data_IF_790009175557
#
_entry.id   IF_790009175557
#
_cell.length_a   1.000
_cell.length_b   1.000
_cell.length_c   1.000
_cell.angle_alpha   90.00
_cell.angle_beta   90.00
_cell.angle_gamma   90.00
#
_symmetry.space_group_name_H-M   'P 1'
#
loop_
_entity.id
_entity.type
_entity.pdbx_description
1 polymer ?
#
# COMPACT_ATOMS: atom_id res chain seq x y z
N UNK A 1 15.93 23.83 -62.58
CA UNK A 1 15.54 24.09 -61.11
C UNK A 1 14.47 23.23 -60.56
N UNK A 2 14.10 23.12 -61.29
CA UNK A 2 12.55 21.90 -60.87
C UNK A 2 12.71 20.70 -60.02
N UNK A 3 13.95 19.87 -60.52
CA UNK A 3 14.66 18.62 -60.53
C UNK A 3 15.74 19.12 -59.01
N UNK A 4 16.23 19.92 -58.97
CA UNK A 4 16.62 20.22 -57.30
C UNK A 4 15.92 20.65 -56.53
N UNK A 5 14.51 21.14 -56.67
CA UNK A 5 14.22 21.27 -55.61
C UNK A 5 13.32 20.38 -55.04
N UNK A 6 13.16 19.28 -56.24
CA UNK A 6 12.33 17.82 -55.63
C UNK A 6 13.36 17.12 -55.37
N UNK A 7 14.71 16.71 -55.23
CA UNK A 7 15.81 16.49 -54.57
C UNK A 7 16.21 16.82 -53.36
N UNK A 8 16.07 18.34 -53.11
CA UNK A 8 15.98 18.97 -51.82
C UNK A 8 14.55 18.54 -51.03
N UNK A 9 13.72 18.51 -51.30
CA UNK A 9 12.25 17.97 -50.83
C UNK A 9 12.31 16.54 -49.71
N UNK A 10 12.71 15.45 -50.95
CA UNK A 10 13.23 14.33 -51.05
C UNK A 10 14.20 14.33 -49.45
N UNK A 11 15.33 14.83 -49.69
CA UNK A 11 16.60 15.00 -48.61
C UNK A 11 15.69 15.35 -47.29
N UNK A 12 14.87 16.22 -47.45
CA UNK A 12 14.18 16.92 -46.16
C UNK A 12 12.89 15.82 -45.39
N UNK A 13 12.66 15.28 -45.91
CA UNK A 13 11.95 14.32 -45.84
C UNK A 13 12.60 12.87 -45.59
N UNK A 14 13.43 12.67 -46.20
CA UNK A 14 14.21 11.77 -45.17
C UNK A 14 14.76 11.73 -43.89
N UNK A 15 15.13 12.98 -43.94
CA UNK A 15 15.50 13.24 -42.82
C UNK A 15 14.88 13.44 -41.80
N UNK A 16 13.99 13.74 -41.92
CA UNK A 16 12.63 14.07 -40.89
C UNK A 16 12.14 12.34 -40.69
N UNK A 17 12.22 11.79 -41.67
CA UNK A 17 11.98 10.23 -41.47
C UNK A 17 13.18 9.54 -40.20
N UNK A 18 14.36 10.03 -40.49
CA UNK A 18 15.47 9.46 -39.65
C UNK A 18 15.39 10.22 -38.64
N UNK A 19 15.16 11.31 -37.95
CA UNK A 19 14.62 11.92 -36.73
C UNK A 19 13.59 11.37 -35.92
N UNK A 20 12.35 11.11 -37.11
CA UNK A 20 11.25 10.34 -36.34
C UNK A 20 11.71 8.64 -35.61
N UNK A 21 12.06 8.21 -36.44
CA UNK A 21 12.95 6.51 -36.09
C UNK A 21 13.79 7.09 -34.94
N UNK A 22 14.48 7.84 -34.86
CA UNK A 22 15.88 7.95 -33.74
C UNK A 22 15.26 8.54 -32.41
N UNK A 23 14.35 9.39 -32.52
CA UNK A 23 13.00 9.61 -31.47
C UNK A 23 12.09 8.75 -30.74
N UNK A 24 11.87 7.81 -31.86
CA UNK A 24 11.06 6.70 -31.11
C UNK A 24 11.71 5.37 -30.73
N UNK A 25 13.35 5.04 -31.66
CA UNK A 25 13.98 4.17 -30.93
C UNK A 25 14.18 4.62 -29.46
N UNK A 26 14.92 5.63 -29.10
CA UNK A 26 15.12 6.62 -27.65
C UNK A 26 14.05 6.29 -26.74
N UNK A 27 12.76 6.20 -26.99
CA UNK A 27 11.41 6.31 -26.31
C UNK A 27 11.14 4.49 -26.13
N UNK A 28 11.48 3.88 -26.85
CA UNK A 28 11.53 2.32 -26.72
C UNK A 28 12.63 1.55 -26.16
N UNK A 29 14.05 2.19 -25.91
CA UNK A 29 14.68 1.74 -25.22
C UNK A 29 14.77 2.40 -23.80
N UNK A 30 14.47 3.52 -23.18
CA UNK A 30 13.99 4.05 -22.18
C UNK A 30 13.11 3.41 -21.45
N UNK A 31 12.10 2.51 -21.87
CA UNK A 31 10.94 1.60 -22.03
C UNK A 31 11.57 0.66 -21.94
N UNK A 32 12.28 -0.17 -22.45
CA UNK A 32 12.97 -1.44 -22.16
C UNK A 32 14.30 -1.25 -21.07
N UNK A 33 14.39 -0.37 -20.97
CA UNK A 33 15.26 -0.29 -19.88
C UNK A 33 14.57 0.27 -18.56
N UNK A 34 13.56 0.61 -18.46
CA UNK A 34 12.50 0.63 -17.13
C UNK A 34 11.80 -0.61 -17.13
N UNK A 35 11.73 -2.12 -17.86
CA UNK A 35 11.06 -2.91 -17.74
C UNK A 35 12.64 -3.94 -17.34
N UNK A 36 13.47 -3.93 -17.73
CA UNK A 36 14.90 -4.42 -17.40
C UNK A 36 15.27 -4.09 -15.97
N UNK A 37 15.11 -2.68 -15.57
CA UNK A 37 15.19 -2.41 -14.05
C UNK A 37 14.14 -2.76 -13.05
N UNK A 38 12.52 -2.76 -13.66
CA UNK A 38 11.80 -3.82 -13.11
C UNK A 38 12.19 -4.77 -12.91
N UNK A 39 12.37 -5.73 -13.96
CA UNK A 39 12.56 -7.32 -13.48
C UNK A 39 14.05 -7.88 -13.33
N UNK A 40 14.82 -7.23 -13.53
CA UNK A 40 16.47 -7.14 -12.98
C UNK A 40 16.43 -7.17 -11.46
N UNK A 41 15.77 -5.80 -11.32
CA UNK A 41 15.51 -6.16 -9.83
C UNK A 41 13.45 -6.77 -9.70
N UNK A 42 14.49 -7.76 -9.53
CA UNK A 42 13.56 -8.58 -9.75
C UNK A 42 12.44 -8.98 -8.76
N UNK A 43 10.99 -9.04 -8.70
CA UNK A 43 10.48 -9.53 -7.49
C UNK A 43 11.15 -11.21 -6.74
N UNK A 44 12.34 -11.05 -6.61
CA UNK A 44 12.46 -11.59 -4.97
C UNK A 44 11.30 -11.40 -4.29
N UNK A 45 9.98 -11.98 -4.77
CA UNK A 45 9.87 -13.06 -3.27
C UNK A 45 11.08 -13.82 -3.41
N UNK A 46 11.40 -13.49 -2.01
CA UNK A 46 12.63 -14.29 -1.78
C UNK A 46 12.17 -15.73 -1.71
N UNK A 47 12.89 -16.74 -1.78
CA UNK A 47 12.11 -17.94 -1.58
C UNK A 47 11.86 -18.06 -0.51
N UNK A 48 10.43 -19.10 -0.49
CA UNK A 48 9.19 -18.65 0.49
C UNK A 48 10.06 -19.50 2.07
N UNK A 49 10.57 -18.61 2.57
CA UNK A 49 10.98 -19.37 3.55
C UNK A 49 9.74 -19.72 4.28
N UNK A 50 9.83 -20.82 4.88
CA UNK A 50 8.56 -21.39 5.81
C UNK A 50 9.05 -20.71 7.15
N UNK A 51 8.48 -19.39 7.38
CA UNK A 51 8.34 -18.75 8.32
C UNK A 51 8.00 -19.82 9.37
N UNK A 52 8.28 -20.47 10.41
CA UNK A 52 7.90 -20.98 11.23
C UNK A 52 7.16 -19.84 12.18
N UNK A 53 5.70 -20.18 11.27
CA UNK A 53 4.69 -19.43 12.60
C UNK A 53 4.40 -19.91 13.17
N UNK A 54 4.30 -21.42 13.78
CA UNK A 54 4.14 -22.07 14.88
C UNK A 54 4.35 -21.16 16.34
N UNK A 55 4.98 -20.80 16.34
CA UNK A 55 5.51 -19.56 17.46
C UNK A 55 5.07 -18.03 17.30
N UNK A 56 3.93 -18.05 16.71
CA UNK A 56 3.10 -17.10 16.22
C UNK A 56 1.52 -17.79 16.50
N UNK A 57 1.64 -18.95 16.71
CA UNK A 57 -0.19 -19.20 16.92
C UNK A 57 -0.01 -20.11 18.59
N UNK A 58 -1.02 -19.13 18.76
CA UNK A 58 -1.66 -19.83 20.31
C UNK A 58 -2.46 -21.17 20.10
N UNK A 59 -1.83 -22.37 20.60
CA UNK A 59 -2.38 -23.45 20.49
C UNK A 59 -3.60 -23.04 21.63
N UNK A 60 -4.93 -23.12 21.38
CA UNK A 60 -5.97 -22.75 22.17
C UNK A 60 -6.64 -24.10 22.59
N UNK A 61 -7.10 -24.60 23.41
CA UNK A 61 -8.08 -25.91 24.06
C UNK A 61 -8.72 -25.49 22.78
N UNK A 62 -10.06 -26.84 22.93
CA UNK A 62 -10.93 -26.49 22.07
C UNK A 62 -12.44 -25.80 23.00
N UNK A 63 -11.59 -24.49 23.31
CA UNK A 63 -13.08 -24.51 24.37
C UNK A 63 -13.27 -22.77 23.35
N UNK A 64 -14.24 -22.41 24.11
CA UNK A 64 -15.21 -20.98 23.17
C UNK A 64 -14.53 -19.96 23.16
N UNK A 65 -13.79 -20.05 24.86
CA UNK A 65 -13.04 -18.88 25.66
C UNK A 65 -14.29 -17.56 25.89
N UNK A 66 -15.15 -17.45 25.34
CA UNK A 66 -16.16 -16.59 25.30
C UNK A 66 -17.17 -16.88 25.95
N UNK A 67 -17.89 -16.79 27.17
CA UNK A 67 -19.22 -17.36 27.90
C UNK A 67 -20.05 -17.47 26.81
N UNK A 68 -20.72 -18.30 26.44
CA UNK A 68 -21.92 -18.17 25.55
C UNK A 68 -23.09 -17.23 25.81
N UNK A 69 -23.28 -16.68 27.05
CA UNK A 69 -23.69 -15.59 27.89
C UNK A 69 -23.47 -14.53 27.05
N UNK A 70 -22.01 -14.21 26.64
CA UNK A 70 -21.70 -13.08 26.44
C UNK A 70 -21.36 -13.09 24.71
N UNK A 71 -21.44 -14.08 23.61
CA UNK A 71 -21.70 -14.07 22.69
C UNK A 71 -23.19 -13.35 21.87
N UNK A 72 -24.09 -12.94 22.70
CA UNK A 72 -24.98 -11.90 22.27
C UNK A 72 -24.77 -10.68 21.54
N UNK A 73 -23.55 -10.34 22.37
CA UNK A 73 -23.17 -8.96 22.24
C UNK A 73 -22.22 -8.65 20.80
N UNK A 74 -21.94 -10.22 19.75
CA UNK A 74 -21.17 -10.03 18.84
C UNK A 74 -22.23 -10.13 17.88
N UNK A 75 -23.42 -10.61 18.16
CA UNK A 75 -24.38 -11.14 16.96
C UNK A 75 -25.30 -10.11 17.18
N UNK A 76 -25.87 -9.80 18.15
CA UNK A 76 -27.15 -8.32 18.27
C UNK A 76 -26.55 -7.32 17.79
N UNK A 77 -25.66 -6.95 17.64
CA UNK A 77 -24.95 -5.25 17.52
C UNK A 77 -24.68 -5.06 15.85
N UNK A 78 -24.74 -5.84 14.84
CA UNK A 78 -24.50 -5.75 13.31
C UNK A 78 -25.85 -5.86 13.21
N UNK A 79 -26.73 -6.38 13.74
CA UNK A 79 -28.06 -6.24 12.54
C UNK A 79 -29.53 -5.68 13.08
N UNK A 80 -29.78 -5.26 14.91
CA UNK A 80 -30.60 -4.84 15.80
C UNK A 80 -30.22 -3.28 15.82
N UNK A 81 -29.10 -2.44 15.96
CA UNK A 81 -28.76 -1.29 16.25
C UNK A 81 -27.99 -0.48 15.00
N UNK A 82 -28.80 -0.41 14.07
CA UNK A 82 -28.27 0.67 13.27
C UNK A 82 -27.73 2.20 13.66
N UNK A 83 -28.47 2.74 14.93
CA UNK A 83 -27.94 3.57 15.75
C UNK A 83 -26.67 4.02 16.99
N UNK A 84 -25.81 2.44 17.20
CA UNK A 84 -24.79 2.51 17.44
C UNK A 84 -24.12 3.60 17.21
N UNK A 85 -23.71 5.11 17.99
CA UNK A 85 -23.30 6.09 18.29
C UNK A 85 -24.20 7.12 18.42
N UNK A 86 -25.30 6.89 19.55
CA UNK A 86 -26.12 7.89 20.23
C UNK A 86 -24.71 8.12 21.07
N UNK A 87 -24.52 8.98 21.87
CA UNK A 87 -23.91 9.67 22.84
C UNK A 87 -24.65 9.38 24.17
N UNK A 88 -24.05 8.53 24.26
CA UNK A 88 -24.08 7.89 25.82
C UNK A 88 -23.22 8.51 26.57
N UNK A 89 -23.88 9.78 27.52
CA UNK A 89 -23.85 10.87 28.09
C UNK A 89 -22.68 10.53 29.71
N UNK A 90 -22.98 8.80 29.97
CA UNK A 90 -21.77 8.31 31.20
C UNK A 90 -22.11 6.58 31.24
N UNK A 91 -21.79 5.72 31.31
CA UNK A 91 -21.25 4.50 31.45
C UNK A 91 -21.12 4.16 32.95
N UNK A 92 -21.91 3.02 33.61
CA UNK A 92 -21.37 2.56 34.88
C UNK A 92 -19.96 2.08 34.89
N UNK A 93 -19.45 2.19 36.05
CA UNK A 93 -17.93 1.70 35.69
C UNK A 93 -17.84 0.19 35.68
N UNK A 94 -18.83 -0.78 36.62
CA UNK A 94 -19.22 -2.25 36.50
C UNK A 94 -18.79 -2.72 34.84
N UNK A 95 -19.98 -1.66 34.29
CA UNK A 95 -20.45 -2.09 32.67
C UNK A 95 -19.39 -2.00 31.94
N UNK A 96 -18.24 -0.79 32.53
CA UNK A 96 -17.15 -0.25 31.68
C UNK A 96 -16.17 -1.25 31.63
N UNK A 97 -15.90 -1.92 32.74
CA UNK A 97 -14.96 -3.30 33.29
C UNK A 97 -15.63 -4.22 32.80
N UNK A 98 -17.07 -4.72 32.61
CA UNK A 98 -17.21 -5.51 31.73
C UNK A 98 -16.92 -5.54 29.98
N UNK A 99 -17.02 -4.17 29.43
CA UNK A 99 -16.50 -4.12 27.96
C UNK A 99 -15.47 -4.51 28.25
N UNK A 100 -14.44 -4.14 28.67
CA UNK A 100 -13.24 -4.35 28.67
C UNK A 100 -12.37 -5.81 28.58
N UNK A 101 -13.29 -6.45 29.64
CA UNK A 101 -12.57 -7.76 29.86
C UNK A 101 -12.94 -8.91 29.23
N UNK A 102 -14.13 -8.25 28.22
CA UNK A 102 -15.36 -8.81 27.11
C UNK A 102 -14.16 -8.47 25.88
N UNK A 103 -13.22 -7.43 25.79
CA UNK A 103 -12.52 -6.93 24.65
C UNK A 103 -11.67 -7.49 24.45
N UNK A 104 -11.25 -8.29 25.91
CA UNK A 104 -9.84 -9.01 25.65
C UNK A 104 -10.03 -10.33 25.52
N UNK A 105 -10.91 -11.00 25.98
CA UNK A 105 -11.90 -12.24 25.61
C UNK A 105 -11.35 -11.95 24.07
N UNK A 106 -12.11 -11.56 23.44
CA UNK A 106 -12.52 -11.15 21.87
C UNK A 106 -11.20 -11.31 21.30
N UNK A 107 -10.04 -10.47 21.62
CA UNK A 107 -9.13 -10.37 21.55
C UNK A 107 -8.13 -11.63 21.16
N UNK A 108 -8.07 -12.31 22.69
CA UNK A 108 -7.70 -13.45 22.45
C UNK A 108 -8.39 -14.79 21.67
N UNK A 109 -9.30 -15.02 21.86
CA UNK A 109 -10.26 -15.79 20.66
C UNK A 109 -10.26 -15.35 19.74
N UNK A 110 -10.00 -14.12 19.24
CA UNK A 110 -10.82 -13.89 17.53
C UNK A 110 -9.98 -12.93 17.20
N UNK A 111 -8.76 -12.46 17.28
CA UNK A 111 -7.62 -11.58 16.84
C UNK A 111 -6.58 -12.31 16.19
N UNK A 112 -6.33 -12.61 14.96
CA UNK A 112 -4.91 -13.14 14.64
C UNK A 112 -4.21 -12.94 14.47
N UNK A 113 -4.07 -11.68 14.63
CA UNK A 113 -2.76 -11.25 15.67
C UNK A 113 -1.95 -11.23 16.85
N UNK A 114 -3.05 -11.49 17.75
CA UNK A 114 -2.76 -11.56 19.35
C UNK A 114 -1.78 -11.89 19.90
N UNK A 115 -0.83 -13.20 19.31
CA UNK A 115 0.86 -14.04 19.51
C UNK A 115 1.27 -13.43 19.01
N UNK A 116 1.46 -12.74 17.92
CA UNK A 116 1.92 -11.74 16.71
C UNK A 116 2.52 -10.81 17.46
N UNK A 117 1.60 -9.89 18.07
CA UNK A 117 2.09 -8.54 18.85
C UNK A 117 2.40 -8.81 20.54
N UNK A 118 2.04 -9.77 21.45
CA UNK A 118 2.17 -9.67 22.57
C UNK A 118 2.22 -10.75 23.22
N UNK A 119 2.89 -11.34 23.92
CA UNK A 119 2.62 -12.34 25.12
C UNK A 119 1.30 -12.06 25.96
N UNK A 120 1.21 -13.38 26.53
CA UNK A 120 -0.39 -13.58 27.35
C UNK A 120 -0.17 -12.75 28.41
N UNK A 121 1.05 -12.46 29.10
CA UNK A 121 1.48 -12.14 30.34
C UNK A 121 1.28 -10.28 30.33
N UNK A 122 2.04 -10.32 29.13
CA UNK A 122 1.66 -8.92 28.39
C UNK A 122 0.30 -8.09 28.60
N UNK A 123 -0.73 -8.94 27.68
CA UNK A 123 -1.76 -8.42 27.42
C UNK A 123 -2.74 -8.82 28.51
N UNK A 124 -2.55 -9.89 29.57
CA UNK A 124 -3.32 -9.50 31.11
C UNK A 124 -2.64 -7.97 31.81
N UNK A 125 -0.79 -8.04 32.24
CA UNK A 125 -0.82 -6.54 32.64
C UNK A 125 -1.72 -5.35 31.89
N UNK A 126 -1.74 -5.11 30.10
CA UNK A 126 -2.33 -4.01 30.19
C UNK A 126 -3.94 -4.09 29.85
N UNK A 127 -4.87 -5.40 30.51
CA UNK A 127 -5.97 -5.14 30.82
C UNK A 127 -6.07 -4.86 32.37
N UNK A 128 -5.70 -5.73 33.26
CA UNK A 128 -5.26 -5.06 34.35
C UNK A 128 -4.98 -3.35 34.64
N UNK A 129 -3.93 -2.57 33.75
CA UNK A 129 -3.98 -1.67 33.47
C UNK A 129 -4.71 -0.94 33.12
N UNK A 130 -5.72 -0.94 32.00
CA UNK A 130 -6.81 -0.78 31.82
C UNK A 130 -7.73 -0.56 32.88
N UNK A 131 -7.94 -1.73 33.56
CA UNK A 131 -9.39 -1.80 34.36
C UNK A 131 -8.81 -0.70 36.36
N UNK A 132 -7.69 -0.72 35.99
CA UNK A 132 -6.81 -0.10 37.76
C UNK A 132 -7.03 1.51 36.61
N UNK A 133 -6.86 1.87 35.91
CA UNK A 133 -7.19 3.10 34.98
C UNK A 133 -8.90 3.77 35.42
N UNK A 134 -9.70 2.78 34.94
CA UNK A 134 -10.83 2.86 35.27
C UNK A 134 -11.51 2.80 36.70
N UNK A 135 -10.72 2.35 37.42
CA UNK A 135 -11.24 2.31 39.13
C UNK A 135 -10.56 3.56 39.40
N UNK A 136 -10.40 4.03 39.04
CA UNK A 136 -9.24 5.47 39.67
C UNK A 136 -9.83 6.64 39.17
N UNK A 137 -10.45 6.98 38.08
CA UNK A 137 -10.78 7.94 37.47
C UNK A 137 -12.22 8.49 38.25
N UNK A 138 -11.69 9.65 38.81
CA UNK A 138 -13.12 10.64 40.00
C UNK A 138 -14.14 11.37 39.60
N UNK A 139 -14.14 10.83 38.24
CA UNK A 139 -15.48 11.10 37.23
C UNK A 139 -16.20 10.02 36.68
N UNK A 140 -17.54 10.34 36.29
CA UNK A 140 -18.00 8.89 35.18
C UNK A 140 -17.26 9.20 33.95
N UNK A 141 -16.95 7.49 33.19
CA UNK A 141 -16.08 7.74 32.37
C UNK A 141 -17.65 7.79 31.12
N UNK A 142 -16.88 8.21 30.44
CA UNK A 142 -17.81 8.57 28.82
C UNK A 142 -17.09 7.09 27.55
N UNK A 143 -17.44 7.09 26.76
CA UNK A 143 -17.45 6.45 25.30
C UNK A 143 -15.71 6.70 24.61
N UNK A 144 -15.79 8.06 25.02
CA UNK A 144 -14.83 9.11 23.86
C UNK A 144 -13.44 8.58 24.33
N UNK A 145 -13.70 8.49 26.14
CA UNK A 145 -12.85 8.99 27.18
C UNK A 145 -12.17 7.20 27.37
N UNK A 146 -13.14 6.38 26.86
CA UNK A 146 -13.22 4.83 26.94
C UNK A 146 -11.97 4.58 25.85
N UNK A 147 -12.75 4.67 24.85
CA UNK A 147 -11.99 4.79 23.53
C UNK A 147 -10.40 5.21 23.39
N UNK A 148 -10.06 6.24 23.98
CA UNK A 148 -9.08 6.96 23.78
C UNK A 148 -8.06 6.06 24.81
N UNK A 149 -8.30 5.73 25.78
CA UNK A 149 -7.67 5.28 26.47
C UNK A 149 -7.28 3.66 26.20
N UNK A 150 -8.23 2.98 25.24
CA UNK A 150 -8.10 1.71 24.83
C UNK A 150 -7.07 2.15 23.48
N UNK A 151 -7.07 2.63 22.70
CA UNK A 151 -6.23 3.42 21.72
C UNK A 151 -5.06 3.58 22.09
N UNK A 152 -4.80 4.05 23.49
CA UNK A 152 -3.55 5.09 23.62
C UNK A 152 -2.63 3.33 24.61
N UNK A 153 -3.41 2.56 25.54
CA UNK A 153 -2.86 1.41 25.95
C UNK A 153 -2.82 0.23 24.77
N UNK A 154 -3.44 0.03 23.35
CA UNK A 154 -2.99 -1.14 22.39
C UNK A 154 -2.39 -0.59 21.44
N UNK A 155 -1.68 0.81 21.84
CA UNK A 155 -0.78 1.56 20.49
C UNK A 155 0.31 0.25 19.87
N UNK A 156 0.74 -0.56 20.46
CA UNK A 156 1.51 -1.39 20.23
C UNK A 156 0.63 -2.41 18.53
N UNK A 157 -0.19 -1.89 18.66
CA UNK A 157 -1.09 -3.29 17.71
C UNK A 157 -0.50 -2.28 16.12
N UNK A 158 0.37 -2.36 15.91
CA UNK A 158 0.66 -1.79 14.53
C UNK A 158 -0.37 -2.63 13.35
N UNK A 159 -1.59 -2.69 13.68
CA UNK A 159 -2.46 -3.32 12.11
C UNK A 159 -3.04 -2.47 11.58
N UNK A 160 -3.41 -1.69 10.05
CA UNK A 160 -4.35 -0.74 9.99
C UNK A 160 -5.78 -1.45 9.92
N UNK A 161 -6.00 -2.66 9.90
CA UNK A 161 -7.67 -2.90 9.93
C UNK A 161 -7.91 -3.01 11.09
N UNK A 162 -6.94 -3.11 12.52
CA UNK A 162 -7.11 -3.02 14.02
C UNK A 162 -7.90 -1.80 14.24
N UNK A 163 -9.03 -1.93 14.65
CA UNK A 163 -9.81 -0.43 15.05
C UNK A 163 -10.73 -0.72 16.07
N UNK A 164 -11.12 0.34 16.69
CA UNK A 164 -11.81 0.40 17.90
C UNK A 164 -13.20 1.52 18.21
N UNK A 165 -14.24 1.42 17.93
CA UNK A 165 -14.96 1.70 17.37
C UNK A 165 -15.12 2.61 15.87
N UNK A 166 -13.96 2.22 15.02
CA UNK A 166 -13.58 2.87 14.23
C UNK A 166 -11.83 3.75 14.64
N UNK A 167 -11.53 3.82 15.28
CA UNK A 167 -10.74 4.41 15.54
C UNK A 167 -9.17 3.54 14.86
N UNK A 168 -7.93 3.86 15.58
CA UNK A 168 -7.28 2.93 14.54
C UNK A 168 -5.52 3.75 15.75
N UNK A 169 -5.17 3.02 16.73
CA UNK A 169 -3.83 3.47 17.43
C UNK A 169 -2.66 3.22 16.26
N UNK A 170 -2.68 2.48 14.99
CA UNK A 170 -1.44 2.67 14.31
C UNK A 170 -1.38 4.18 14.39
N UNK A 171 0.61 4.15 14.30
CA UNK A 171 1.08 5.85 13.64
C UNK A 171 1.27 5.46 12.31
N UNK A 172 0.71 6.43 11.72
CA UNK A 172 1.03 6.66 10.29
C UNK A 172 2.04 7.09 9.90
N UNK A 173 2.38 6.36 9.10
CA UNK A 173 3.68 7.04 8.06
C UNK A 173 3.42 7.53 7.14
N UNK A 174 4.32 8.86 6.91
CA UNK A 174 3.53 10.28 5.25
C UNK A 174 4.91 10.00 4.65
N UNK A 175 4.83 9.68 3.05
CA UNK A 175 5.90 9.84 2.50
C UNK A 175 5.94 11.51 1.97
N UNK A 176 7.34 11.65 2.46
CA UNK A 176 7.70 13.50 1.69
C UNK A 176 8.90 13.32 0.34
N UNK A 177 8.67 13.90 -0.45
CA UNK A 177 9.08 14.34 -1.57
C UNK A 177 9.65 15.37 -2.06
N UNK A 178 10.59 16.06 -3.13
CA UNK A 178 11.05 17.05 -3.85
C UNK A 178 10.96 16.61 -5.08
N UNK A 179 10.31 16.55 -5.99
CA UNK A 179 10.32 16.31 -7.55
C UNK A 179 10.90 17.74 -8.42
N UNK A 180 11.47 18.60 -7.60
CA UNK A 180 11.98 19.75 -8.33
C UNK A 180 13.32 19.84 -8.64
N UNK A 181 14.24 19.01 -7.65
CA UNK A 181 15.48 18.66 -8.06
C UNK A 181 15.62 17.52 -8.76
N UNK A 182 16.17 17.53 -9.98
CA UNK A 182 16.45 16.05 -9.89
C UNK A 182 17.95 15.34 -10.11
N UNK A 183 17.71 14.60 -9.05
CA UNK A 183 19.12 13.35 -8.91
C UNK A 183 19.54 12.17 -9.88
N UNK A 184 20.99 12.37 -10.28
CA UNK A 184 21.19 11.80 -11.32
C UNK A 184 22.35 10.63 -10.46
N UNK A 185 23.09 9.53 -11.16
CA UNK A 185 23.80 8.50 -10.26
C UNK A 185 25.04 7.97 -11.70
N UNK A 186 25.85 8.38 -10.85
CA UNK A 186 27.17 7.21 -11.16
C UNK A 186 27.92 6.42 -10.28
N UNK A 187 29.13 6.23 -10.72
CA UNK A 187 30.15 5.09 -9.98
C UNK A 187 30.48 6.17 -8.46
N UNK A 188 30.81 7.21 -8.71
CA UNK A 188 30.71 8.03 -7.40
C UNK A 188 29.45 8.26 -6.26
N UNK A 189 28.80 8.00 -7.02
CA UNK A 189 27.55 8.31 -5.86
C UNK A 189 26.33 9.36 -6.96
N UNK A 190 25.69 9.89 -5.93
CA UNK A 190 24.05 10.48 -6.20
C UNK A 190 24.24 12.05 -6.57
N UNK A 191 24.03 12.84 -7.38
CA UNK A 191 24.36 14.04 -7.42
C UNK A 191 23.75 14.70 -8.40
N UNK A 192 23.35 15.91 -8.25
CA UNK A 192 22.86 17.25 -9.04
C UNK A 192 23.53 17.98 -9.74
N UNK A 193 23.61 18.24 -10.55
CA UNK A 193 24.21 18.95 -11.69
C UNK A 193 24.21 20.52 -11.72
N UNK A 194 24.82 21.61 -11.51
CA UNK A 194 24.52 23.22 -11.58
C UNK A 194 25.74 22.73 -12.82
N UNK A 195 25.15 23.54 -14.15
CA UNK A 195 26.23 23.59 -15.50
C UNK A 195 26.77 22.54 -15.94
N UNK A 196 27.96 22.11 -15.75
CA UNK A 196 29.12 21.53 -15.78
C UNK A 196 29.44 20.97 -15.12
N UNK A 197 29.36 21.51 -13.38
CA UNK A 197 29.51 21.17 -12.43
C UNK A 197 28.58 19.87 -12.04
N UNK A 198 29.30 18.60 -11.43
CA UNK A 198 28.37 17.56 -10.63
C UNK A 198 28.88 18.43 -8.90
N UNK A 199 27.40 18.09 -8.48
CA UNK A 199 27.83 18.72 -6.66
C UNK A 199 26.89 16.90 -5.69
N UNK A 200 27.79 16.25 -5.75
CA UNK A 200 27.85 14.80 -4.97
C UNK A 200 27.13 14.75 -3.74
N UNK A 201 25.83 14.02 -3.54
CA UNK A 201 24.71 14.39 -2.29
C UNK A 201 26.14 13.33 -1.09
N UNK A 202 26.55 14.35 -0.33
CA UNK A 202 27.20 13.23 0.89
C UNK A 202 26.31 12.47 1.90
N UNK A 203 25.38 13.47 2.30
CA UNK A 203 24.78 13.22 3.82
C UNK A 203 23.24 13.51 3.15
N UNK A 204 22.24 12.83 3.66
CA UNK A 204 20.97 13.73 4.27
C UNK A 204 20.12 13.80 5.79
N UNK A 205 20.13 14.89 6.54
CA UNK A 205 19.46 14.75 8.37
C UNK A 205 21.00 13.93 8.64
N UNK A 206 22.08 14.34 8.33
CA UNK A 206 23.29 14.32 8.66
C UNK A 206 23.81 12.63 8.99
N UNK A 207 22.94 11.37 7.50
CA UNK A 207 23.08 10.75 7.24
C UNK A 207 23.72 10.28 6.07
N UNK A 208 24.62 9.87 6.01
CA UNK A 208 25.98 9.24 4.86
C UNK A 208 25.11 8.41 3.90
N UNK A 209 24.07 7.63 4.40
CA UNK A 209 23.40 6.60 3.79
C UNK A 209 22.06 7.26 2.57
N UNK A 210 23.03 8.20 2.02
CA UNK A 210 21.78 9.17 0.77
C UNK A 210 21.03 8.14 0.01
N UNK A 211 20.65 6.93 0.20
CA UNK A 211 19.70 5.99 -0.85
C UNK A 211 18.70 5.49 0.28
N UNK A 212 18.95 6.05 1.05
CA UNK A 212 17.38 5.63 2.24
C UNK A 212 16.69 6.69 1.41
N UNK A 213 17.18 7.94 1.39
CA UNK A 213 16.47 9.03 1.07
C UNK A 213 15.74 9.46 -0.57
N UNK A 214 17.20 8.56 -1.30
CA UNK A 214 16.66 9.02 -3.09
C UNK A 214 15.85 7.70 -3.49
N UNK A 215 15.15 8.20 -4.21
CA UNK A 215 14.00 7.27 -4.50
C UNK A 215 13.84 7.84 -6.47
N UNK A 216 13.53 6.10 -7.23
CA UNK A 216 13.63 6.69 -8.55
C UNK A 216 12.37 7.27 -8.64
N UNK A 217 12.27 7.67 -9.94
CA UNK A 217 11.26 8.55 -10.45
C UNK A 217 11.29 8.36 -12.18
N UNK A 218 10.10 9.45 -12.09
CA UNK A 218 10.18 9.81 -13.80
C UNK A 218 9.94 11.42 -13.55
N UNK A 219 10.67 11.88 -14.98
CA UNK A 219 10.83 13.53 -14.53
C UNK A 219 9.37 13.77 -15.64
N UNK A 220 9.04 14.92 -15.43
CA UNK A 220 8.19 15.42 -16.55
C UNK A 220 8.00 15.27 -18.39
N UNK A 221 9.50 14.55 -18.68
CA UNK A 221 9.79 14.06 -20.04
C UNK A 221 9.62 12.85 -20.32
N UNK A 222 9.27 12.15 -18.83
CA UNK A 222 9.23 10.76 -18.91
C UNK A 222 10.44 9.72 -18.90
N UNK A 223 11.41 10.55 -18.49
CA UNK A 223 12.70 10.54 -18.22
C UNK A 223 12.92 9.65 -16.94
N UNK A 224 13.68 8.38 -17.16
CA UNK A 224 14.30 7.78 -15.69
C UNK A 224 15.35 9.20 -14.79
N UNK A 225 14.65 9.53 -13.66
CA UNK A 225 15.52 9.94 -12.80
C UNK A 225 15.10 9.80 -11.09
N UNK A 226 15.93 10.57 -10.31
CA UNK A 226 15.91 10.42 -9.21
C UNK A 226 15.10 12.06 -8.39
N UNK A 227 14.81 11.41 -7.44
CA UNK A 227 13.93 12.89 -6.53
C UNK A 227 14.43 12.49 -4.98
N UNK A 228 14.73 13.72 -4.33
CA UNK A 228 14.60 13.13 -2.55
C UNK A 228 13.12 12.34 -2.28
N UNK A 229 13.31 11.25 -1.47
CA UNK A 229 11.66 10.79 -0.72
C UNK A 229 11.94 10.24 0.42
N UNK A 230 11.32 10.80 1.37
CA UNK A 230 11.09 10.42 3.10
C UNK A 230 10.20 9.35 3.30
N UNK A 231 10.48 8.55 3.39
CA UNK A 231 8.90 7.49 4.48
C UNK A 231 9.07 8.09 6.15
N UNK A 232 8.22 8.91 6.30
CA UNK A 232 8.25 9.07 8.09
C UNK A 232 6.87 8.93 8.80
N UNK A 233 6.92 8.77 10.41
CA UNK A 233 5.82 9.42 11.20
C UNK A 233 5.49 10.66 11.48
N UNK A 234 6.65 11.15 11.29
CA UNK A 234 7.28 12.96 11.94
C UNK A 234 6.74 13.91 10.51
N UNK A 235 6.42 14.94 10.67
CA UNK A 235 6.56 15.75 10.04
C UNK A 235 7.31 16.42 9.36
N UNK A 236 7.70 16.60 7.92
CA UNK A 236 8.69 17.02 7.20
C UNK A 236 8.14 18.39 6.58
N UNK A 237 9.22 19.25 6.71
CA UNK A 237 8.83 20.89 5.41
C UNK A 237 10.01 20.66 4.43
N UNK A 238 11.23 20.21 5.35
CA UNK A 238 12.50 20.44 4.64
C UNK A 238 13.10 19.12 5.21
N UNK A 239 14.40 18.73 4.20
CA UNK A 239 15.30 18.41 4.26
C UNK A 239 16.99 19.03 4.60
N UNK A 240 17.59 18.66 5.21
CA UNK A 240 19.38 18.83 5.33
C UNK A 240 20.08 18.15 4.27
N UNK A 241 20.74 19.10 3.39
CA UNK A 241 21.59 18.39 2.61
C UNK A 241 22.60 18.84 2.52
N UNK A 242 23.65 18.02 1.98
CA UNK A 242 25.07 17.89 2.19
C UNK A 242 25.56 17.92 0.62
N UNK A 243 25.64 18.62 -0.14
CA UNK A 243 26.88 18.37 -1.22
C UNK A 243 28.23 18.88 -1.30
N UNK A 244 28.84 18.11 -1.86
CA UNK A 244 30.55 18.44 -2.28
C UNK A 244 30.58 17.82 -3.46
N UNK A 245 31.55 19.01 -4.31
CA UNK A 245 32.07 19.16 -5.56
C UNK A 245 33.63 19.22 -5.23
N UNK A 246 34.58 18.58 -5.67
CA UNK A 246 35.41 18.43 -5.39
C UNK A 246 36.02 19.40 -3.96
N UNK A 247 36.89 19.78 -3.31
CA UNK A 247 37.07 19.70 -2.00
C UNK A 247 36.21 20.81 -1.71
N UNK A 248 34.88 21.29 -2.36
CA UNK A 248 33.99 22.21 -1.30
C UNK A 248 33.07 21.47 -0.90
N UNK A 249 32.37 22.15 -0.19
CA UNK A 249 30.88 21.54 0.62
C UNK A 249 29.88 22.59 0.81
N UNK A 250 28.95 22.61 0.29
CA UNK A 250 27.76 23.11 0.48
C UNK A 250 26.71 22.80 1.15
N UNK A 251 25.85 23.50 2.15
CA UNK A 251 25.17 22.58 2.99
C UNK A 251 23.84 23.89 3.18
N UNK A 252 22.87 22.91 2.62
CA UNK A 252 21.96 23.98 2.05
C UNK A 252 20.58 22.41 3.14
N UNK A 253 18.77 23.53 3.04
CA UNK A 253 18.08 22.68 3.62
C UNK A 253 16.65 22.54 2.26
N UNK A 254 16.40 21.50 1.53
CA UNK A 254 15.60 21.29 0.62
C UNK A 254 13.71 21.15 1.31
N UNK A 255 13.19 22.05 0.52
CA UNK A 255 11.80 21.39 0.87
C UNK A 255 11.20 20.15 0.40
N UNK A 256 10.35 19.47 0.98
CA UNK A 256 9.60 18.58 0.74
C UNK A 256 8.25 18.58 1.21
N UNK A 257 7.80 18.06 0.45
CA UNK A 257 5.64 18.03 0.43
C UNK A 257 5.66 16.99 0.53
N UNK A 258 4.46 16.65 1.33
CA UNK A 258 3.79 15.66 2.09
C UNK A 258 3.20 15.09 0.84
N UNK A 259 2.67 13.87 0.55
CA UNK A 259 2.52 12.98 -0.53
C UNK A 259 0.42 12.77 -0.06
N UNK A 260 0.11 13.48 -0.64
CA UNK A 260 -1.90 13.40 -0.70
C UNK A 260 -2.27 12.26 -1.25
N UNK A 261 -3.08 11.56 -0.57
CA UNK A 261 -3.65 10.39 -0.81
C UNK A 261 -4.73 10.56 -2.25
N UNK A 262 -4.15 9.64 -3.44
CA UNK A 262 -4.70 9.92 -4.58
C UNK A 262 -6.18 9.28 -4.48
N UNK A 263 -7.36 9.34 -3.52
CA UNK A 263 -8.55 8.71 -3.36
C UNK A 263 -9.24 9.21 -4.79
N UNK A 264 -9.75 8.27 -5.00
CA UNK A 264 -10.34 8.61 -6.43
C UNK A 264 -11.79 9.11 -5.81
N UNK A 265 -12.47 10.12 -5.81
CA UNK A 265 -13.45 11.11 -5.08
C UNK A 265 -14.75 11.11 -6.08
N UNK A 266 -14.65 10.47 -7.43
CA UNK A 266 -15.32 10.67 -8.20
C UNK A 266 -16.64 9.58 -8.36
N UNK A 267 -18.19 9.70 -8.44
CA UNK A 267 -18.61 8.91 -8.45
C UNK A 267 -18.59 7.57 -8.76
N UNK A 268 -17.71 7.77 -10.06
CA UNK A 268 -17.10 6.03 -10.91
C UNK A 268 -15.84 6.00 -10.45
N UNK A 269 -15.99 4.78 -10.03
CA UNK A 269 -14.17 4.26 -9.27
C UNK A 269 -13.94 3.63 -10.66
N UNK A 270 -14.64 3.33 -11.34
CA UNK A 270 -13.39 2.53 -12.37
C UNK A 270 -13.40 3.96 -13.87
N UNK A 271 -12.17 3.50 -14.72
CA UNK A 271 -12.09 4.71 -15.82
C UNK A 271 -11.49 3.96 -16.76
N UNK A 272 -11.54 4.11 -17.79
CA UNK A 272 -10.99 3.65 -19.37
C UNK A 272 -10.79 4.47 -20.20
N UNK A 273 -9.66 5.14 -20.45
CA UNK A 273 -8.80 6.27 -21.43
C UNK A 273 -8.30 5.44 -22.39
N UNK A 274 -7.93 6.09 -23.47
CA UNK A 274 -6.39 5.97 -24.28
C UNK A 274 -5.72 6.99 -24.29
N UNK A 275 -4.61 7.30 -24.01
CA UNK A 275 -3.54 8.17 -24.12
C UNK A 275 -2.31 7.51 -25.01
N UNK A 276 -1.83 7.68 -25.96
CA UNK A 276 -0.66 7.64 -27.20
C UNK A 276 -0.73 6.76 -27.29
N UNK A 277 -2.40 5.94 -28.10
CA UNK A 277 -2.01 4.53 -28.32
C UNK A 277 -2.32 3.21 -26.81
N UNK A 278 -1.71 3.85 -26.15
CA UNK A 278 -1.81 3.17 -24.26
C UNK A 278 -3.20 2.70 -23.93
N UNK A 279 -3.71 1.80 -24.13
CA UNK A 279 -4.96 1.75 -22.96
C UNK A 279 -4.67 1.79 -21.29
N UNK A 280 -5.29 2.64 -20.53
CA UNK A 280 -5.24 3.39 -19.28
C UNK A 280 -6.57 2.72 -18.66
N UNK A 281 -6.06 1.73 -17.44
CA UNK A 281 -7.82 1.18 -16.57
C UNK A 281 -7.36 2.06 -15.47
N UNK A 282 -8.04 2.35 -14.73
CA UNK A 282 -8.23 3.10 -13.13
C UNK A 282 -9.06 2.61 -12.57
N UNK A 283 -8.82 1.75 -11.52
CA UNK A 283 -9.47 1.59 -10.30
C UNK A 283 -9.64 2.01 -8.89
N UNK A 284 -10.33 2.34 -8.30
CA UNK A 284 -10.03 3.91 -7.43
C UNK A 284 -11.14 3.12 -5.69
N UNK A 285 -11.75 1.78 -6.51
CA UNK A 285 -12.36 1.15 -5.34
C UNK A 285 -12.70 -0.23 -5.81
N UNK A 286 -12.73 -1.14 -4.84
CA UNK A 286 -13.13 -2.76 -5.15
C UNK A 286 -14.47 -3.02 -4.96
N UNK A 287 -15.63 -2.19 -4.63
CA UNK A 287 -17.08 -2.57 -4.07
C UNK A 287 -17.92 -1.08 -4.94
N UNK A 288 -19.07 -1.56 -5.24
CA UNK A 288 -20.12 -0.56 -5.74
C UNK A 288 -20.58 -0.41 -4.52
N UNK A 289 -20.69 1.52 -4.50
CA UNK A 289 -21.13 2.08 -3.86
C UNK A 289 -22.60 2.03 -3.87
N UNK A 290 -23.52 1.66 -4.34
CA UNK A 290 -24.89 1.65 -5.22
C UNK A 290 -25.46 0.42 -5.82
N UNK A 291 -26.77 0.29 -6.11
CA UNK A 291 -27.37 -0.66 -7.19
C UNK A 291 -27.16 -0.38 -8.70
N UNK A 292 -26.56 1.34 -9.00
CA UNK A 292 -26.60 2.24 -9.52
C UNK A 292 -25.01 2.06 -10.41
N UNK A 293 -24.02 1.66 -9.06
CA UNK A 293 -22.58 1.51 -9.31
C UNK A 293 -22.03 0.14 -10.15
N UNK A 294 -21.71 0.35 -11.26
CA UNK A 294 -21.01 -1.23 -11.74
C UNK A 294 -19.73 -1.38 -12.39
N UNK A 295 -19.06 0.15 -11.56
CA UNK A 295 -17.56 -0.02 -11.49
C UNK A 295 -16.98 -1.19 -11.43
N UNK A 296 -16.96 -2.13 -10.40
CA UNK A 296 -16.39 -3.32 -10.12
C UNK A 296 -16.69 -4.69 -11.34
N UNK A 297 -17.55 -4.32 -12.19
CA UNK A 297 -18.22 -5.33 -13.44
C UNK A 297 -17.73 -4.66 -14.26
N UNK A 298 -17.37 -3.66 -14.89
CA UNK A 298 -16.41 -2.88 -16.04
C UNK A 298 -15.14 -2.95 -15.82
N UNK A 299 -14.15 -2.49 -14.37
CA UNK A 299 -13.38 -2.83 -14.13
C UNK A 299 -13.00 -4.72 -14.65
N UNK A 300 -13.06 -5.54 -14.30
CA UNK A 300 -13.70 -7.03 -14.70
C UNK A 300 -13.36 -7.44 -16.06
N UNK A 301 -14.46 -7.08 -16.89
CA UNK A 301 -14.31 -6.60 -18.38
C UNK A 301 -13.12 -6.17 -18.80
N UNK A 302 -12.93 -5.29 -18.64
CA UNK A 302 -12.26 -4.29 -18.64
C UNK A 302 -10.34 -5.19 -19.05
N UNK A 303 -10.13 -6.50 -18.38
CA UNK A 303 -9.25 -7.17 -18.74
C UNK A 303 -9.35 -7.68 -20.11
N UNK A 304 -9.88 -8.25 -20.32
CA UNK A 304 -10.40 -9.36 -21.65
C UNK A 304 -9.82 -8.11 -22.73
N UNK A 305 -10.59 -6.89 -22.34
CA UNK A 305 -9.65 -5.88 -23.58
C UNK A 305 -8.54 -5.84 -23.66
N UNK A 306 -7.65 -5.40 -22.45
CA UNK A 306 -6.97 -5.02 -22.84
C UNK A 306 -5.44 -6.60 -22.86
N UNK A 307 -5.93 -7.27 -22.41
CA UNK A 307 -5.73 -9.01 -22.62
C UNK A 307 -4.01 -9.12 -23.58
N UNK A 308 -5.00 -8.67 -25.20
CA UNK A 308 -3.98 -9.37 -25.67
C UNK A 308 -3.35 -7.82 -26.43
N UNK A 309 -3.41 -6.94 -25.63
CA UNK A 309 -2.27 -5.57 -26.22
C UNK A 309 -0.80 -6.17 -25.87
N UNK A 310 0.10 -5.10 -26.43
CA UNK A 310 1.24 -5.07 -26.08
C UNK A 310 1.63 -4.42 -24.65
N UNK A 311 1.17 -2.92 -24.61
CA UNK A 311 1.13 -2.25 -23.40
C UNK A 311 0.13 -1.74 -23.06
N UNK A 312 -0.39 -1.90 -21.88
CA UNK A 312 -1.39 -1.20 -20.99
C UNK A 312 -0.66 -1.19 -19.43
N UNK A 313 -1.85 0.06 -19.15
CA UNK A 313 -1.71 0.91 -18.12
C UNK A 313 -2.66 0.50 -16.89
N UNK A 314 -2.71 -0.51 -15.64
CA UNK A 314 -3.08 -0.50 -14.44
C UNK A 314 -2.66 0.32 -13.25
N UNK A 315 -3.86 1.83 -13.71
CA UNK A 315 -3.56 2.45 -12.30
C UNK A 315 -4.44 2.28 -11.22
N UNK A 316 -3.82 1.36 -10.08
CA UNK A 316 -4.47 1.25 -8.90
C UNK A 316 -4.03 2.34 -7.25
N UNK A 317 -3.34 3.30 -8.16
CA UNK A 317 -3.09 4.33 -7.28
C UNK A 317 -4.31 4.81 -6.41
N UNK A 318 -4.44 5.06 -4.55
CA UNK A 318 -5.64 5.94 -4.43
C UNK A 318 -7.08 4.66 -3.89
N UNK A 319 -6.53 3.00 -4.65
CA UNK A 319 -7.52 2.25 -4.70
C UNK A 319 -7.50 1.53 -2.75
N UNK A 320 -9.20 2.13 -2.44
CA UNK A 320 -8.89 1.80 -1.10
C UNK A 320 -9.11 0.09 -0.66
N UNK A 321 -9.49 -0.25 -1.58
CA UNK A 321 -9.53 -2.37 -1.59
C UNK A 321 -11.53 -1.97 -1.39
N UNK A 322 -11.87 -3.22 -1.19
CA UNK A 322 -12.97 -3.86 -1.17
C UNK A 322 -13.31 -5.58 -1.08
N UNK A 323 -13.75 -5.41 -2.25
CA UNK A 323 -14.32 -7.12 -2.34
C UNK A 323 -13.00 -7.77 -3.00
N UNK A 324 -12.46 -9.13 -2.92
CA UNK A 324 -11.18 -9.81 -3.31
C UNK A 324 -11.92 -10.21 -4.91
N UNK A 325 -13.36 -10.57 -4.83
CA UNK A 325 -13.99 -10.99 -6.69
C UNK A 325 -13.30 -10.22 -7.23
N UNK A 326 -14.02 -8.97 -7.51
CA UNK A 326 -13.44 -8.37 -8.81
C UNK A 326 -11.62 -8.16 -9.30
N UNK A 327 -10.82 -8.24 -7.87
CA UNK A 327 -9.42 -8.53 -8.11
C UNK A 327 -8.82 -9.92 -8.84
N UNK A 328 -9.71 -11.05 -8.38
CA UNK A 328 -9.56 -12.25 -8.69
C UNK A 328 -9.98 -11.99 -10.41
N UNK A 329 -11.13 -12.19 -10.72
CA UNK A 329 -11.58 -12.38 -12.25
C UNK A 329 -11.11 -11.45 -12.69
N UNK A 330 -10.74 -10.17 -12.87
CA UNK A 330 -10.32 -9.48 -13.68
C UNK A 330 -8.43 -10.06 -13.98
N UNK A 331 -8.07 -10.70 -12.67
CA UNK A 331 -6.90 -11.27 -13.28
C UNK A 331 -6.41 -12.89 -14.08
N UNK A 332 -7.80 -13.32 -13.47
CA UNK A 332 -7.89 -14.43 -14.88
C UNK A 332 -8.32 -13.77 -16.32
N UNK A 333 -9.05 -12.89 -15.87
CA UNK A 333 -9.45 -12.25 -17.58
C UNK A 333 -8.03 -11.90 -18.27
N UNK A 334 -7.28 -11.37 -17.58
CA UNK A 334 -6.13 -10.92 -18.15
C UNK A 334 -5.12 -11.79 -18.57
N UNK A 335 -5.38 -13.01 -17.55
CA UNK A 335 -4.03 -13.93 -17.50
C UNK A 335 -4.23 -15.15 -18.65
N UNK A 336 -5.61 -15.62 -18.36
CA UNK A 336 -6.72 -16.52 -18.90
C UNK A 336 -6.26 -18.12 -17.77
N UNK A 337 -5.49 -17.40 -16.56
CA UNK A 337 -5.18 -18.26 -15.45
C UNK A 337 -5.86 -17.77 -13.83
N UNK A 338 -6.43 -18.85 -13.41
CA UNK A 338 -7.29 -18.14 -12.03
C UNK A 338 -6.23 -17.84 -11.44
N UNK A 339 -5.86 -17.22 -10.31
CA UNK A 339 -4.83 -16.40 -9.64
C UNK A 339 -4.58 -17.36 -8.61
N UNK A 340 -2.95 -18.01 -8.48
CA UNK A 340 -2.79 -18.89 -6.98
C UNK A 340 -2.14 -17.63 -5.82
N UNK A 341 -3.01 -16.94 -5.36
CA UNK A 341 -2.61 -16.05 -4.34
C UNK A 341 -1.28 -16.46 -3.44
N UNK A 342 -0.11 -15.83 -3.27
CA UNK A 342 0.89 -15.90 -2.31
C UNK A 342 0.06 -15.31 -1.56
N UNK A 343 -0.28 -15.76 0.01
CA UNK A 343 -0.64 -15.47 1.13
C UNK A 343 -0.08 -15.72 1.84
N UNK A 344 0.89 -15.92 3.30
CA UNK A 344 1.03 -15.91 4.41
C UNK A 344 -0.79 -15.43 4.97
N UNK A 345 -1.83 -16.40 5.31
CA UNK A 345 -2.35 -16.32 6.26
C UNK A 345 -2.55 -17.12 7.67
N UNK A 346 -2.38 -15.88 8.91
CA UNK A 346 -2.56 -15.90 10.15
C UNK A 346 -4.12 -16.26 10.40
N UNK A 347 -4.86 -17.21 11.00
CA UNK A 347 -6.00 -17.80 11.05
C UNK A 347 -5.53 -18.18 12.36
N UNK A 348 -6.20 -17.86 13.60
CA UNK A 348 -7.01 -18.68 14.57
C UNK A 348 -7.98 -18.98 14.56
N UNK A 349 -7.44 -20.44 15.00
CA UNK A 349 -8.84 -21.40 15.04
C UNK A 349 -9.08 -21.78 16.42
N UNK A 350 -10.45 -21.44 16.72
CA UNK A 350 -11.33 -21.23 17.78
C UNK A 350 -12.98 -22.10 17.73
N UNK A 351 -13.46 -22.39 18.71
CA UNK A 351 -15.19 -22.53 18.46
C UNK A 351 -15.80 -21.62 17.70
N UNK A 352 -15.08 -20.05 18.41
CA UNK A 352 -15.70 -19.26 18.40
C UNK A 352 -15.91 -18.81 16.96
N UNK A 353 -14.86 -19.49 16.38
CA UNK A 353 -14.81 -18.65 14.77
C UNK A 353 -15.64 -20.02 14.25
N UNK A 354 -16.56 -21.00 14.65
CA UNK A 354 -17.08 -21.91 13.94
C UNK A 354 -18.93 -21.39 14.39
N UNK A 355 -19.08 -21.10 15.61
CA UNK A 355 -20.22 -20.36 15.92
C UNK A 355 -20.70 -19.13 15.79
N UNK A 356 -19.89 -18.12 15.31
CA UNK A 356 -20.02 -16.57 15.45
C UNK A 356 -20.04 -16.88 13.54
N UNK A 357 -21.51 -16.13 13.09
CA UNK A 357 -21.13 -15.86 11.39
C UNK A 357 -20.42 -14.81 10.81
N UNK A 358 -19.13 -14.97 11.30
CA UNK A 358 -18.41 -13.77 10.28
C UNK A 358 -18.01 -14.80 8.90
N UNK A 359 -18.26 -13.85 7.96
CA UNK A 359 -16.93 -13.75 6.83
C UNK A 359 -15.96 -13.16 7.18
N UNK A 360 -15.23 -13.36 7.95
CA UNK A 360 -14.31 -12.70 8.36
C UNK A 360 -12.78 -13.08 7.97
N UNK A 361 -12.15 -13.50 6.67
CA UNK A 361 -11.22 -13.88 6.25
C UNK A 361 -10.62 -12.44 6.30
N UNK A 362 -10.03 -11.70 7.61
CA UNK A 362 -9.07 -10.82 7.82
C UNK A 362 -7.63 -11.33 7.91
N UNK A 363 -7.27 -11.05 7.14
CA UNK A 363 -5.54 -11.31 6.37
C UNK A 363 -4.72 -10.32 6.92
N UNK A 364 -3.78 -10.84 8.10
CA UNK A 364 -2.66 -10.42 8.31
C UNK A 364 -1.97 -9.85 7.19
N UNK A 365 -2.40 -9.00 5.93
CA UNK A 365 -1.46 -8.87 4.70
C UNK A 365 -1.34 -7.63 4.42
N UNK A 366 -0.09 -7.17 4.04
CA UNK A 366 0.19 -6.45 3.14
C UNK A 366 -0.46 -6.10 2.08
N UNK A 367 -1.03 -4.72 1.42
CA UNK A 367 -1.62 -4.71 -0.36
C UNK A 367 -0.94 -5.56 -0.91
N UNK A 368 -1.60 -6.49 -1.43
CA UNK A 368 -0.97 -7.13 -2.78
C UNK A 368 -1.15 -5.59 -3.68
N UNK A 369 0.04 -5.53 -4.26
CA UNK A 369 0.75 -5.10 -5.67
C UNK A 369 0.44 -6.19 -7.17
N UNK A 370 -0.52 -6.06 -7.42
CA UNK A 370 -0.60 -6.69 -8.25
C UNK A 370 0.23 -5.90 -9.46
N UNK A 371 1.27 -6.38 -9.93
CA UNK A 371 2.15 -6.38 -11.07
C UNK A 371 1.68 -7.46 -12.60
N UNK A 372 1.22 -7.15 -13.02
CA UNK A 372 0.46 -7.52 -14.53
C UNK A 372 2.09 -7.52 -15.35
N UNK A 373 2.97 -8.35 -15.71
CA UNK A 373 3.58 -8.33 -16.58
C UNK A 373 3.63 -9.80 -17.67
N UNK A 374 2.96 -9.72 -18.74
CA UNK A 374 2.65 -10.64 -19.60
C UNK A 374 3.98 -11.16 -20.25
N UNK A 375 5.50 -10.75 -19.95
CA UNK A 375 6.39 -11.30 -20.22
C UNK A 375 7.12 -12.72 -19.19
N UNK A 376 6.05 -13.63 -19.80
CA UNK A 376 6.68 -14.91 -19.09
C UNK A 376 6.07 -15.61 -19.75
N UNK A 377 5.32 -15.67 -20.72
CA UNK A 377 4.42 -16.63 -21.96
C UNK A 377 5.31 -17.06 -23.19
N UNK A 378 6.83 -16.73 -23.44
CA UNK A 378 7.50 -17.32 -24.28
C UNK A 378 8.97 -17.17 -24.04
N UNK A 379 9.65 -18.43 -22.88
CA UNK A 379 10.58 -18.38 -23.03
C UNK A 379 10.72 -20.16 -22.03
N UNK A 380 9.81 -20.92 -22.55
CA UNK A 380 10.24 -22.27 -22.15
C UNK A 380 9.84 -23.56 -23.49
N UNK A 381 9.85 -22.86 -24.39
CA UNK A 381 9.60 -23.61 -25.52
C UNK A 381 10.98 -24.14 -26.54
N UNK A 382 12.38 -23.44 -25.58
CA UNK A 382 13.74 -23.20 -26.20
C UNK A 382 14.30 -23.62 -25.65
N UNK A 383 14.06 -24.83 -24.77
CA UNK A 383 14.95 -26.00 -23.71
C UNK A 383 14.63 -27.50 -24.20
N UNK A 384 13.91 -27.46 -24.62
CA UNK A 384 13.47 -29.32 -25.07
C UNK A 384 13.57 -29.49 -26.84
N UNK A 385 15.24 -29.21 -27.13
CA UNK A 385 15.94 -30.11 -28.24
C UNK A 385 17.36 -29.75 -27.99
#
# INVERSE_FOLDING_TARGET
MKKRIENLLLALLFLIVLVSEAFLTKDKQCLDDLFILHNTKENMSGPIHESDVEQYMTHLNNELGIPEQKLKYITSTLTQYPNLGKNIESIQEEAVIEDVEFLFDVLKYSYAGYSYFATEDVWKDLENRIISSIKMHDTTMNRDELIQMLCTNLNFIQDSHFKICGYSPIVRSHFYYNDTIEIEKDSRGYYVKDNRQKWYIQSIENNENVEYYIKPSLNAEGKLCYYLGLLDTQSHTHLNVVFQSNSKEYKTTIKVSRSESQINKNEKAYTYKMANNIPIITMGRMYNKNAEDHSVEEFVESAKKISNQELAILDLRGNTGGQSWGANVWFQNFTGDPQIPQFSTLKLWSNSKRELPFPSRRTLGGKSRIICCKSYRKLLDFYRR
#
